data_IF_284489187540
#
_entry.id   IF_284489187540
#
_cell.length_a   1.000
_cell.length_b   1.000
_cell.length_c   1.000
_cell.angle_alpha   90.00
_cell.angle_beta   90.00
_cell.angle_gamma   90.00
#
_symmetry.space_group_name_H-M   'P 1'
#
loop_
_entity.id
_entity.type
_entity.pdbx_description
1 polymer ?
#
# COMPACT_ATOMS: atom_id res chain seq x y z
N UNK A 1 41.13 3.11 -26.36
CA UNK A 1 40.20 3.40 -26.61
C UNK A 1 39.20 3.39 -25.40
N UNK A 2 38.88 4.77 -24.95
CA UNK A 2 37.98 4.54 -24.23
C UNK A 2 37.21 5.23 -23.14
N UNK A 3 35.49 4.34 -22.97
CA UNK A 3 34.80 4.59 -23.02
C UNK A 3 33.92 5.55 -22.33
N UNK A 4 33.20 6.06 -22.90
CA UNK A 4 33.07 7.43 -22.25
C UNK A 4 31.76 7.63 -21.68
N UNK A 5 31.75 7.33 -20.00
CA UNK A 5 30.85 7.10 -19.12
C UNK A 5 29.69 8.33 -19.23
N UNK A 6 28.29 7.48 -19.36
CA UNK A 6 27.34 8.71 -19.56
C UNK A 6 26.85 8.80 -18.42
N UNK A 7 26.72 9.98 -17.94
CA UNK A 7 26.47 10.28 -16.86
C UNK A 7 24.77 11.01 -16.76
N UNK A 8 24.28 9.74 -16.41
CA UNK A 8 22.54 10.56 -16.53
C UNK A 8 22.33 11.57 -15.49
N UNK A 9 21.87 12.38 -15.95
CA UNK A 9 21.43 13.55 -14.62
C UNK A 9 19.89 13.64 -14.85
N UNK A 10 19.38 13.81 -13.78
CA UNK A 10 18.08 14.22 -13.68
C UNK A 10 17.63 14.95 -14.89
N UNK A 11 17.95 15.98 -15.03
CA UNK A 11 17.59 16.48 -16.11
C UNK A 11 17.07 15.97 -17.56
N UNK A 12 17.81 14.79 -17.67
CA UNK A 12 17.59 13.89 -19.02
C UNK A 12 16.82 13.06 -18.61
N UNK A 13 16.77 12.44 -17.45
CA UNK A 13 15.53 11.67 -17.37
C UNK A 13 14.10 12.73 -17.39
N UNK A 14 13.81 13.82 -16.80
CA UNK A 14 12.48 14.84 -16.79
C UNK A 14 12.34 15.09 -17.92
N UNK A 15 13.28 15.21 -18.99
CA UNK A 15 12.92 15.06 -20.55
C UNK A 15 12.44 13.73 -21.46
N UNK A 16 13.01 12.71 -21.15
CA UNK A 16 12.60 11.63 -21.33
C UNK A 16 11.13 11.34 -20.74
N UNK A 17 10.74 11.51 -19.35
CA UNK A 17 9.57 11.50 -19.62
C UNK A 17 8.94 12.25 -19.75
N UNK A 18 9.06 13.62 -19.94
CA UNK A 18 8.24 14.24 -21.09
C UNK A 18 7.84 13.99 -22.54
N UNK A 19 8.97 13.78 -23.02
CA UNK A 19 8.47 13.26 -24.48
C UNK A 19 8.15 11.96 -24.70
N UNK A 20 7.82 11.12 -23.13
CA UNK A 20 6.75 9.67 -23.29
C UNK A 20 5.45 9.68 -22.77
N UNK A 21 5.31 11.30 -22.14
CA UNK A 21 3.75 11.37 -22.14
C UNK A 21 2.96 11.79 -23.02
N UNK A 22 3.43 12.12 -24.19
CA UNK A 22 2.84 12.41 -25.41
C UNK A 22 2.01 11.14 -26.27
N UNK A 23 2.76 10.42 -26.17
CA UNK A 23 2.54 9.05 -26.69
C UNK A 23 1.36 8.24 -25.65
N UNK A 24 1.79 8.06 -24.44
CA UNK A 24 1.05 7.08 -23.86
C UNK A 24 -0.33 7.65 -23.23
N UNK A 25 -0.90 8.74 -23.56
CA UNK A 25 -2.11 9.86 -23.41
C UNK A 25 -2.59 9.17 -24.13
N UNK A 26 -2.32 8.23 -25.13
CA UNK A 26 -3.80 7.89 -26.08
C UNK A 26 -4.08 6.80 -25.96
N UNK A 27 -3.15 5.67 -25.63
CA UNK A 27 -3.19 4.46 -25.20
C UNK A 27 -3.86 3.90 -23.69
N UNK A 28 -4.07 4.86 -22.88
CA UNK A 28 -4.50 4.96 -21.31
C UNK A 28 -5.76 5.62 -21.69
N UNK A 29 -6.62 5.56 -22.89
CA UNK A 29 -8.37 5.54 -22.98
C UNK A 29 -8.86 4.26 -22.98
N UNK A 30 -7.96 3.38 -23.41
CA UNK A 30 -9.03 1.90 -23.62
C UNK A 30 -8.69 0.69 -22.49
N UNK A 31 -7.65 0.94 -21.55
CA UNK A 31 -7.71 -0.10 -20.30
C UNK A 31 -8.42 0.19 -18.89
N UNK A 32 -9.92 -0.13 -19.06
CA UNK A 32 -10.51 -0.57 -17.54
C UNK A 32 -10.21 0.03 -16.31
N UNK A 33 -9.91 1.37 -16.73
CA UNK A 33 -10.24 2.56 -15.65
C UNK A 33 -11.29 2.83 -15.43
N UNK A 34 -12.13 2.74 -16.16
CA UNK A 34 -13.80 2.98 -15.75
C UNK A 34 -14.12 2.13 -14.61
N UNK A 35 -13.44 1.53 -13.62
CA UNK A 35 -14.17 0.84 -12.48
C UNK A 35 -13.78 1.29 -11.18
N UNK A 36 -13.30 2.73 -11.24
CA UNK A 36 -13.62 3.03 -9.53
C UNK A 36 -14.79 3.11 -9.18
N UNK A 37 -15.30 1.64 -8.70
CA UNK A 37 -16.27 1.36 -7.92
C UNK A 37 -16.20 1.94 -6.73
N UNK A 38 -17.39 3.16 -6.46
CA UNK A 38 -17.52 3.55 -4.89
C UNK A 38 -17.74 2.68 -4.39
N UNK A 39 -16.26 2.98 -3.02
CA UNK A 39 -16.49 2.16 -2.31
C UNK A 39 -15.44 1.00 -1.79
N UNK A 40 -15.04 -0.01 -3.25
CA UNK A 40 -13.83 -0.81 -3.59
C UNK A 40 -12.42 -0.41 -3.05
N UNK A 41 -12.33 0.72 -2.74
CA UNK A 41 -11.15 1.56 -2.28
C UNK A 41 -11.02 2.13 -0.80
N UNK A 42 -12.53 2.05 0.03
CA UNK A 42 -12.59 3.04 1.06
C UNK A 42 -12.51 2.61 2.59
N UNK A 43 -12.11 1.11 2.33
CA UNK A 43 -11.31 0.07 3.62
C UNK A 43 -9.90 0.43 3.64
N UNK A 44 -8.91 0.72 4.60
CA UNK A 44 -7.84 0.07 4.85
C UNK A 44 -7.79 -1.05 6.00
N UNK A 45 -7.00 -1.79 5.34
CA UNK A 45 -6.83 -3.20 6.01
C UNK A 45 -5.78 -3.49 6.30
N UNK A 46 -5.40 -3.69 8.03
CA UNK A 46 -4.00 -4.01 8.85
C UNK A 46 -3.48 -4.78 8.71
N UNK A 47 -2.67 -5.52 9.22
CA UNK A 47 -1.93 -6.54 10.34
C UNK A 47 -1.01 -5.83 11.56
N UNK A 48 -1.56 -6.64 12.47
CA UNK A 48 -0.83 -5.87 13.44
C UNK A 48 0.47 -6.83 13.44
N UNK A 49 1.97 -6.66 13.77
CA UNK A 49 2.94 -7.62 14.34
C UNK A 49 3.28 -7.10 15.35
N UNK A 50 3.06 -8.19 16.50
CA UNK A 50 3.70 -8.19 18.00
C UNK A 50 2.40 -7.33 18.01
N UNK A 51 1.01 -8.49 19.64
CA UNK A 51 0.10 -8.08 19.67
C UNK A 51 0.28 -8.08 21.41
N UNK A 52 1.33 -7.67 22.05
CA UNK A 52 1.66 -7.32 23.52
C UNK A 52 1.53 -6.05 23.49
N UNK A 53 1.31 -5.26 24.41
CA UNK A 53 2.15 -3.53 24.86
C UNK A 53 1.14 -3.02 24.40
N UNK A 54 2.29 -2.32 23.46
CA UNK A 54 1.90 -1.13 22.17
C UNK A 54 0.98 -1.77 21.11
N UNK A 55 1.28 -2.84 21.03
CA UNK A 55 0.28 -3.47 19.89
C UNK A 55 -0.95 -3.79 19.67
N UNK A 56 -1.48 -4.69 21.05
CA UNK A 56 -2.81 -4.18 21.43
C UNK A 56 -3.75 -3.02 21.86
N UNK A 57 -2.81 -1.87 22.06
CA UNK A 57 -3.12 -0.51 22.00
C UNK A 57 -3.29 -0.28 20.42
N UNK A 58 -2.71 -0.61 19.75
CA UNK A 58 -2.91 -0.29 18.32
C UNK A 58 -3.89 -0.97 17.87
N UNK A 59 -4.18 -2.34 18.02
CA UNK A 59 -5.33 -2.49 17.74
C UNK A 59 -6.94 -2.34 18.07
N UNK A 60 -6.62 -1.81 19.38
CA UNK A 60 -8.07 -1.13 20.03
C UNK A 60 -7.88 0.19 19.17
N UNK A 61 -7.25 1.33 19.08
CA UNK A 61 -7.58 2.17 18.61
C UNK A 61 -7.72 1.69 17.19
N UNK A 62 -7.43 0.83 16.12
CA UNK A 62 -7.36 0.86 15.02
C UNK A 62 -9.37 0.12 14.67
N UNK A 63 -9.77 -0.39 15.90
CA UNK A 63 -11.14 -0.78 15.78
C UNK A 63 -11.84 0.65 16.21
N UNK A 64 -11.74 1.40 16.07
CA UNK A 64 -12.68 2.38 16.45
C UNK A 64 -13.01 3.30 15.09
N UNK A 65 -11.78 2.70 14.10
CA UNK A 65 -11.92 3.49 13.16
C UNK A 65 -12.32 3.33 11.86
N UNK A 66 -13.24 4.26 11.58
CA UNK A 66 -14.18 3.95 10.79
C UNK A 66 -13.71 3.81 8.99
N UNK A 67 -13.88 2.68 8.58
CA UNK A 67 -13.48 2.13 7.12
C UNK A 67 -11.92 1.28 7.36
N UNK A 68 -11.67 1.62 8.47
CA UNK A 68 -9.94 0.56 9.18
C UNK A 68 -10.66 -0.83 9.25
N UNK A 69 -9.98 -2.14 8.75
CA UNK A 69 -10.18 -3.13 9.15
C UNK A 69 -9.39 -3.89 9.64
N UNK A 70 -8.52 -4.30 11.16
CA UNK A 70 -7.67 -5.70 11.42
C UNK A 70 -8.03 -6.84 10.95
N UNK A 71 -6.81 -7.29 9.95
CA UNK A 71 -7.15 -8.56 9.12
C UNK A 71 -6.57 -9.33 9.73
N UNK A 72 -5.30 -8.97 9.90
CA UNK A 72 -4.20 -10.11 10.34
C UNK A 72 -3.90 -9.94 11.77
N UNK A 73 -3.29 -10.51 12.74
CA UNK A 73 -2.66 -10.91 14.25
C UNK A 73 -1.48 -11.53 13.46
N UNK A 74 -0.05 -11.00 14.08
CA UNK A 74 0.89 -11.36 13.36
C UNK A 74 1.95 -11.56 15.05
N UNK A 75 2.04 -13.06 15.65
CA UNK A 75 3.04 -12.94 16.76
C UNK A 75 3.30 -14.14 16.75
N UNK A 76 5.01 -14.17 17.11
CA UNK A 76 5.58 -15.58 17.79
C UNK A 76 4.59 -16.13 18.89
N UNK A 77 4.22 -15.48 19.83
CA UNK A 77 3.50 -16.16 21.32
C UNK A 77 2.14 -16.53 20.50
N UNK A 78 1.53 -17.62 20.52
CA UNK A 78 0.62 -18.82 19.82
C UNK A 78 -0.71 -18.36 21.32
N UNK A 79 -0.30 -17.59 22.02
CA UNK A 79 -1.10 -17.99 22.98
C UNK A 79 -2.26 -16.67 23.23
N UNK A 80 -1.48 -16.16 22.20
CA UNK A 80 -2.39 -14.53 22.15
C UNK A 80 -3.11 -14.25 21.16
N UNK A 81 -3.61 -15.54 20.37
CA UNK A 81 -4.27 -15.45 19.08
C UNK A 81 -5.92 -15.97 19.72
N UNK A 82 -6.16 -16.72 20.70
CA UNK A 82 -7.31 -16.86 20.92
C UNK A 82 -8.44 -15.97 21.63
N UNK A 83 -7.82 -15.32 22.49
CA UNK A 83 -8.25 -14.09 23.23
C UNK A 83 -8.23 -13.29 21.97
N UNK A 84 -7.69 -12.73 21.20
CA UNK A 84 -7.53 -11.57 20.13
C UNK A 84 -8.31 -11.38 18.91
N UNK A 85 -8.04 -13.03 18.76
CA UNK A 85 -9.11 -12.73 17.82
C UNK A 85 -10.52 -12.97 17.06
N UNK A 86 -11.36 -12.94 18.43
CA UNK A 86 -12.30 -12.89 18.87
C UNK A 86 -13.03 -10.87 18.57
N UNK A 87 -11.45 -10.48 19.04
CA UNK A 87 -12.26 -8.93 18.72
C UNK A 87 -12.10 -8.58 17.14
N UNK A 88 -11.39 -9.25 16.12
CA UNK A 88 -11.25 -9.29 14.63
C UNK A 88 -12.47 -9.78 13.95
N UNK A 89 -12.47 -9.33 12.75
CA UNK A 89 -13.11 -10.33 11.40
C UNK A 89 -12.29 -10.22 10.45
#
# INVERSE_FOLDING_TARGET
>A
MSTPSQHLSRRTLLKAAASAGIATSFTIAGTKASGRVLGANDTIRVGVAGIHGRGNGHIGEYLKLEKVQVTYLIDPDSTLFEARSEAIK
#
